data_IF_215446927876
#
_entry.id   IF_215446927876
#
_cell.length_a   1.000
_cell.length_b   1.000
_cell.length_c   1.000
_cell.angle_alpha   90.00
_cell.angle_beta   90.00
_cell.angle_gamma   90.00
#
_symmetry.space_group_name_H-M   'P 1'
#
loop_
_entity.id
_entity.type
_entity.pdbx_description
1 polymer ?
#
# COMPACT_ATOMS: atom_id res chain seq x y z
N UNK A 1 5.29 10.83 12.71
CA UNK A 1 6.44 10.08 12.31
C UNK A 1 6.82 9.74 11.12
N UNK A 2 8.24 9.97 10.69
CA UNK A 2 8.95 10.15 9.65
C UNK A 2 8.47 8.74 8.90
N UNK A 3 7.94 8.23 7.78
CA UNK A 3 7.97 7.31 6.60
C UNK A 3 9.39 7.11 5.77
N UNK A 4 9.68 6.17 5.57
CA UNK A 4 10.60 5.77 4.85
C UNK A 4 10.44 4.64 3.85
N UNK A 5 11.26 4.62 2.66
CA UNK A 5 11.27 3.87 1.85
C UNK A 5 11.47 2.61 2.38
N UNK A 6 9.99 1.28 2.06
CA UNK A 6 10.16 0.00 2.57
C UNK A 6 9.60 -0.50 4.20
N UNK A 7 9.27 1.01 4.82
CA UNK A 7 7.98 0.95 5.77
C UNK A 7 7.04 0.27 5.62
N UNK A 8 6.21 -0.41 6.93
CA UNK A 8 5.20 -1.15 6.36
C UNK A 8 4.06 -0.33 7.66
N UNK A 9 3.30 0.44 7.21
CA UNK A 9 2.77 0.86 8.32
C UNK A 9 0.73 0.00 8.13
N UNK A 10 0.47 -0.10 9.48
CA UNK A 10 -1.11 -1.03 9.97
C UNK A 10 -1.85 0.04 10.65
N UNK A 11 -3.03 0.70 9.97
CA UNK A 11 -3.84 0.83 11.18
C UNK A 11 -4.30 -0.44 12.65
N UNK A 12 -3.85 0.86 13.70
CA UNK A 12 -3.77 0.14 15.00
C UNK A 12 -5.53 -0.08 15.26
N UNK A 13 -6.00 0.53 15.19
CA UNK A 13 -7.92 0.73 15.37
C UNK A 13 -8.74 -0.36 14.15
N UNK A 14 -9.19 -1.12 14.70
CA UNK A 14 -10.36 -1.67 13.79
C UNK A 14 -9.07 -2.65 12.91
N UNK A 15 -8.06 -3.27 13.25
CA UNK A 15 -7.38 -3.94 12.21
C UNK A 15 -7.53 -4.52 11.47
N UNK A 16 -8.75 -5.24 11.64
CA UNK A 16 -9.68 -6.22 10.63
C UNK A 16 -10.42 -5.04 9.13
N UNK A 17 -10.48 -4.03 9.41
CA UNK A 17 -10.52 -2.97 8.70
C UNK A 17 -9.23 -2.90 7.42
N UNK A 18 -8.11 -3.91 7.09
CA UNK A 18 -7.01 -4.12 6.34
C UNK A 18 -6.54 -2.50 6.13
N UNK A 19 -6.83 -1.32 6.82
CA UNK A 19 -5.60 -0.38 7.06
C UNK A 19 -4.05 -0.34 7.33
N UNK A 20 -3.82 -0.84 6.01
CA UNK A 20 -2.47 -0.97 5.63
C UNK A 20 -2.04 -0.45 4.09
N UNK A 21 -0.70 -0.01 4.15
CA UNK A 21 0.33 0.37 3.35
C UNK A 21 2.06 -0.15 3.22
N UNK A 22 2.21 -0.55 1.79
CA UNK A 22 3.79 -0.47 1.64
C UNK A 22 4.13 1.07 1.43
N UNK A 23 5.05 1.28 2.02
CA UNK A 23 5.94 3.11 1.63
C UNK A 23 6.69 2.35 0.12
N UNK A 24 7.07 3.11 -0.89
CA UNK A 24 7.59 2.55 -1.50
C UNK A 24 8.64 3.80 -2.12
N UNK A 25 7.96 4.70 -2.08
CA UNK A 25 8.09 5.95 -2.77
C UNK A 25 8.27 6.95 -1.79
N UNK A 26 8.35 7.29 -0.49
CA UNK A 26 7.40 8.71 0.49
C UNK A 26 7.58 10.53 -0.30
N UNK A 27 6.85 10.75 -0.25
CA UNK A 27 7.24 12.13 -0.39
C UNK A 27 8.18 12.47 0.67
N UNK A 28 8.94 13.53 0.54
CA UNK A 28 9.89 14.03 1.49
C UNK A 28 9.40 14.51 2.88
N UNK A 29 8.13 14.51 2.87
CA UNK A 29 7.40 14.93 4.18
C UNK A 29 6.55 13.99 4.30
N UNK A 30 6.30 12.60 3.89
CA UNK A 30 5.46 12.09 4.29
C UNK A 30 5.43 11.60 5.50
N UNK A 31 4.63 11.70 6.67
CA UNK A 31 4.49 11.62 7.98
C UNK A 31 3.24 10.57 8.27
N UNK A 32 3.25 9.74 9.30
CA UNK A 32 2.22 8.90 9.63
C UNK A 32 1.82 9.18 11.08
N UNK A 33 0.19 9.10 11.11
CA UNK A 33 -1.01 9.36 12.49
C UNK A 33 0.12 8.26 13.16
N UNK A 34 0.06 8.88 14.57
CA UNK A 34 -0.03 7.90 15.86
C UNK A 34 -0.69 6.62 16.15
N UNK A 35 -2.05 6.41 15.18
CA UNK A 35 -2.82 5.52 14.80
C UNK A 35 -2.32 4.00 13.96
N UNK A 36 -1.50 4.60 13.62
CA UNK A 36 -0.73 3.15 12.64
C UNK A 36 0.69 2.79 13.74
N UNK A 37 1.01 1.03 13.07
CA UNK A 37 2.38 0.69 13.69
C UNK A 37 2.78 1.15 12.36
N UNK A 38 4.02 1.30 12.25
CA UNK A 38 5.03 1.32 11.50
C UNK A 38 5.97 0.54 12.34
N UNK A 39 6.37 -0.70 10.92
CA UNK A 39 7.37 -1.38 11.06
C UNK A 39 8.46 -1.18 9.71
N UNK A 40 9.57 -1.08 10.41
CA UNK A 40 11.08 -0.75 9.06
C UNK A 40 11.42 -1.89 9.16
N UNK A 41 11.82 -2.55 8.57
CA UNK A 41 12.83 -3.88 7.80
C UNK A 41 13.99 -3.58 8.52
N UNK A 42 14.56 -4.01 8.91
CA UNK A 42 16.21 -4.08 9.16
C UNK A 42 17.11 -4.53 8.38
N UNK A 43 16.77 -5.10 6.80
CA UNK A 43 17.81 -4.94 6.01
C UNK A 43 16.35 -4.75 4.57
N UNK A 44 17.03 -3.99 3.73
CA UNK A 44 16.05 -4.17 2.46
C UNK A 44 15.23 -5.25 1.99
N UNK A 45 15.72 -6.48 1.37
CA UNK A 45 15.60 -7.29 1.31
C UNK A 45 14.46 -7.72 1.92
N UNK A 46 14.05 -7.29 3.22
CA UNK A 46 13.27 -8.07 4.29
C UNK A 46 11.85 -7.27 3.99
N UNK A 47 11.63 -6.24 3.32
CA UNK A 47 10.73 -5.02 3.10
C UNK A 47 9.62 -5.77 2.79
N UNK A 48 9.71 -6.63 1.27
CA UNK A 48 8.05 -7.36 0.95
C UNK A 48 7.75 -8.39 1.83
N UNK A 49 8.63 -9.39 2.60
CA UNK A 49 8.34 -10.35 3.47
C UNK A 49 7.75 -9.33 4.44
N UNK A 50 8.12 -8.39 5.24
CA UNK A 50 7.42 -7.89 6.71
C UNK A 50 5.79 -7.02 5.97
N UNK A 51 6.06 -6.73 4.86
CA UNK A 51 4.76 -6.35 4.57
C UNK A 51 3.66 -7.62 4.22
N UNK A 52 3.95 -8.52 3.55
CA UNK A 52 3.15 -9.69 3.23
C UNK A 52 2.64 -10.30 4.68
N UNK A 53 3.96 -10.30 5.36
CA UNK A 53 3.58 -11.50 6.48
C UNK A 53 2.76 -10.95 7.74
N UNK A 54 2.86 -9.44 7.69
CA UNK A 54 1.87 -8.54 8.49
C UNK A 54 0.36 -8.30 7.72
N UNK A 55 0.17 -8.28 6.61
CA UNK A 55 -1.40 -8.17 6.06
C UNK A 55 -1.74 -8.85 5.47
N UNK A 56 -1.21 -10.27 5.92
CA UNK A 56 -2.21 -12.00 5.52
C UNK A 56 -3.27 -11.61 6.30
N UNK A 57 -3.92 -12.32 5.74
CA UNK A 57 -5.56 -12.75 6.57
C UNK A 57 -5.23 -13.30 7.94
N UNK A 58 -4.61 -14.23 7.71
CA UNK A 58 -4.33 -15.08 9.24
C UNK A 58 -3.85 -13.39 10.67
N UNK A 59 -2.98 -12.75 9.91
CA UNK A 59 -2.65 -12.19 10.98
C UNK A 59 -3.44 -11.13 10.93
N UNK A 60 -4.33 -10.63 9.81
CA UNK A 60 -5.62 -9.37 10.36
C UNK A 60 -6.33 -9.88 11.23
N UNK A 61 -6.58 -11.22 11.16
CA UNK A 61 -8.13 -11.86 11.85
C UNK A 61 -7.33 -11.77 13.40
N UNK A 62 -5.65 -12.34 13.16
CA UNK A 62 -5.35 -12.31 15.02
C UNK A 62 -5.25 -10.68 15.56
N UNK A 63 -5.13 -10.19 14.69
CA UNK A 63 -4.56 -8.63 15.22
C UNK A 63 -6.30 -8.21 15.71
N UNK A 64 -7.27 -8.36 14.77
CA UNK A 64 -8.34 -8.13 15.13
C UNK A 64 -9.22 -8.70 16.24
N UNK A 65 -8.39 -9.36 16.51
CA UNK A 65 -9.29 -10.67 17.88
C UNK A 65 -8.49 -10.10 19.06
N UNK A 66 -7.38 -9.29 18.89
CA UNK A 66 -6.20 -9.25 20.16
C UNK A 66 -6.61 -7.50 20.44
N UNK A 67 -7.51 -6.85 19.52
CA UNK A 67 -8.05 -5.84 19.04
C UNK A 67 -8.80 -5.98 20.75
N UNK A 68 -8.71 -4.53 21.75
CA UNK A 68 -9.21 -4.49 22.74
C UNK A 68 -10.01 -3.56 22.57
N UNK A 69 -11.35 -2.97 23.49
CA UNK A 69 -12.10 -2.12 23.39
C UNK A 69 -13.79 -2.28 22.58
N UNK A 70 -14.71 -2.47 22.74
CA UNK A 70 -16.12 -2.57 22.39
C UNK A 70 -16.35 -1.59 20.90
N UNK A 71 -16.48 -0.19 21.32
CA UNK A 71 -16.77 0.48 20.34
C UNK A 71 -15.58 1.09 19.52
N UNK A 72 -14.51 1.40 20.06
CA UNK A 72 -13.12 1.72 19.56
C UNK A 72 -12.22 0.27 19.77
N UNK A 73 -11.99 -1.01 19.36
CA UNK A 73 -11.27 -1.72 19.50
C UNK A 73 -10.05 -1.20 18.55
N UNK A 74 -9.01 -1.73 19.31
CA UNK A 74 -7.29 -1.14 19.35
C UNK A 74 -6.15 -1.74 19.12
N UNK A 75 -5.09 -2.53 19.03
CA UNK A 75 -4.21 -3.05 19.07
C UNK A 75 -2.85 -1.94 19.29
N UNK A 76 -2.21 -2.43 20.53
CA UNK A 76 -0.69 -1.75 20.93
C UNK A 76 0.17 -1.54 19.20
N UNK A 77 1.12 -0.56 19.21
CA UNK A 77 1.89 -1.19 18.08
C UNK A 77 2.93 -2.23 18.15
N UNK A 78 3.38 -2.90 19.26
CA UNK A 78 4.69 -3.81 19.74
C UNK A 78 3.28 -5.18 19.19
N UNK A 79 1.69 -5.61 19.32
CA UNK A 79 1.78 -6.73 18.94
C UNK A 79 1.51 -6.91 17.77
N UNK A 80 1.81 -5.08 17.07
CA UNK A 80 2.03 -5.61 15.40
C UNK A 80 2.90 -6.27 15.03
N UNK A 81 4.11 -5.63 15.49
CA UNK A 81 5.45 -5.68 15.39
C UNK A 81 5.80 -7.32 15.73
N UNK A 82 5.23 -7.93 16.80
CA UNK A 82 5.22 -9.24 17.29
C UNK A 82 3.73 -10.77 16.73
N UNK A 83 3.83 -9.88 15.31
CA UNK A 83 3.06 -10.96 14.51
C UNK A 83 3.85 -11.92 14.02
N UNK A 84 3.14 -13.41 14.28
CA UNK A 84 4.23 -14.53 14.34
C UNK A 84 4.47 -14.62 12.84
N UNK A 85 5.66 -14.83 12.59
CA UNK A 85 6.27 -15.14 11.19
C UNK A 85 7.35 -16.50 10.96
N UNK A 86 7.16 -17.42 9.88
CA UNK A 86 8.30 -18.39 9.86
C UNK A 86 9.66 -17.59 9.13
N UNK A 87 10.41 -17.42 9.43
CA UNK A 87 11.54 -17.15 9.06
C UNK A 87 12.68 -18.24 8.05
N UNK A 88 12.59 -17.73 6.77
CA UNK A 88 13.41 -18.38 6.18
C UNK A 88 14.92 -18.29 6.32
N UNK A 89 16.17 -18.42 5.85
CA UNK A 89 17.42 -18.43 5.44
C UNK A 89 17.51 -16.95 5.05
N UNK A 90 18.62 -15.89 4.84
CA UNK A 90 18.70 -14.83 4.23
C UNK A 90 18.34 -14.48 2.85
N UNK A 91 19.26 -15.75 2.34
CA UNK A 91 19.23 -15.92 0.54
C UNK A 91 17.89 -16.19 -0.07
N UNK A 92 16.94 -17.18 0.85
CA UNK A 92 15.50 -17.55 0.52
C UNK A 92 14.71 -15.77 0.74
N UNK A 93 15.35 -15.66 1.53
CA UNK A 93 14.28 -14.16 1.81
C UNK A 93 14.84 -13.39 0.36
N UNK A 94 15.88 -13.11 0.58
CA UNK A 94 16.29 -11.96 -1.21
C UNK A 94 16.05 -12.72 -2.12
N UNK A 95 15.97 -13.89 -2.97
CA UNK A 95 15.38 -14.48 -3.50
C UNK A 95 13.95 -14.75 -3.85
N UNK A 96 13.13 -14.40 -2.83
CA UNK A 96 12.21 -13.75 -2.73
C UNK A 96 11.42 -12.03 -2.99
N UNK A 97 11.91 -11.34 -2.26
CA UNK A 97 12.43 -10.05 -2.47
C UNK A 97 12.16 -9.90 -3.85
N UNK A 98 13.53 -10.18 -4.31
CA UNK A 98 13.63 -10.55 -6.21
C UNK A 98 12.30 -10.51 -6.83
N UNK A 99 11.63 -11.34 -6.14
CA UNK A 99 10.64 -11.78 -7.06
C UNK A 99 9.38 -10.60 -6.84
N UNK A 100 9.03 -10.94 -5.16
CA UNK A 100 8.21 -9.76 -4.67
C UNK A 100 7.90 -8.40 -4.76
N UNK A 101 9.15 -7.42 -4.67
CA UNK A 101 9.12 -6.21 -4.79
C UNK A 101 9.26 -5.73 -5.83
N UNK A 102 9.33 -5.72 -6.69
CA UNK A 102 8.48 -5.52 -8.35
C UNK A 102 7.45 -5.89 -8.66
N UNK A 103 6.69 -6.95 -8.23
CA UNK A 103 5.23 -7.11 -7.78
C UNK A 103 4.68 -5.87 -6.98
N UNK A 104 5.26 -5.37 -5.83
CA UNK A 104 4.83 -4.27 -5.04
C UNK A 104 4.43 -3.12 -5.81
N UNK A 105 5.89 -2.92 -6.39
CA UNK A 105 6.28 -1.80 -6.45
C UNK A 105 5.26 -1.02 -8.02
N UNK A 106 4.54 -2.15 -8.88
CA UNK A 106 3.53 -1.95 -10.14
C UNK A 106 2.25 -1.99 -9.56
N UNK A 107 1.74 -2.89 -8.26
CA UNK A 107 0.60 -3.01 -7.92
C UNK A 107 0.50 -1.48 -7.61
N UNK A 108 1.91 -0.23 -6.96
CA UNK A 108 1.44 1.12 -6.50
C UNK A 108 1.50 1.82 -7.92
N UNK A 109 2.34 1.52 -8.68
CA UNK A 109 2.47 2.04 -10.20
C UNK A 109 1.23 2.61 -10.53
N UNK A 110 0.15 1.56 -10.45
CA UNK A 110 -0.62 1.14 -11.48
C UNK A 110 -1.85 1.92 -10.65
N UNK A 111 -2.14 2.09 -9.26
CA UNK A 111 -3.00 2.15 -8.58
C UNK A 111 -2.56 4.45 -8.43
N UNK A 112 -1.62 4.33 -8.79
CA UNK A 112 -1.69 5.96 -8.86
C UNK A 112 -1.55 6.86 -10.32
N UNK A 113 -1.69 5.73 -11.46
CA UNK A 113 -1.82 5.89 -12.51
C UNK A 113 -3.78 5.51 -12.69
N UNK A 114 -3.82 4.47 -12.50
CA UNK A 114 -5.46 4.58 -12.20
C UNK A 114 -6.72 5.85 -11.70
N UNK A 115 -6.40 6.73 -10.87
CA UNK A 115 -7.06 7.52 -10.57
C UNK A 115 -7.66 8.86 -11.53
N UNK A 116 -5.94 9.49 -12.14
CA UNK A 116 -6.19 10.36 -13.27
C UNK A 116 -6.62 9.76 -14.66
N UNK A 117 -6.82 8.66 -14.94
CA UNK A 117 -6.83 8.23 -15.76
C UNK A 117 -8.59 7.60 -16.02
N UNK A 118 -9.09 7.50 -14.85
CA UNK A 118 -10.69 7.55 -14.11
C UNK A 118 -10.87 8.79 -14.49
N UNK A 119 -10.44 10.20 -14.18
CA UNK A 119 -10.24 11.40 -13.75
C UNK A 119 -10.70 11.78 -15.07
N UNK A 120 -9.68 11.85 -15.82
CA UNK A 120 -9.49 11.65 -17.56
C UNK A 120 -10.74 11.03 -18.61
N UNK A 121 -11.10 10.03 -17.97
CA UNK A 121 -12.40 9.04 -18.75
C UNK A 121 -13.50 10.27 -18.71
N UNK A 122 -13.44 10.09 -17.06
CA UNK A 122 -15.19 11.09 -16.44
C UNK A 122 -15.16 12.19 -17.19
N UNK A 123 -14.17 12.93 -16.98
CA UNK A 123 -14.11 14.47 -18.09
C UNK A 123 -14.44 14.16 -19.31
N UNK A 124 -13.79 13.36 -19.98
CA UNK A 124 -13.70 13.56 -21.50
C UNK A 124 -14.92 12.68 -22.03
N UNK A 125 -15.78 11.94 -21.96
CA UNK A 125 -17.01 10.81 -21.75
C UNK A 125 -18.00 12.08 -22.51
N UNK A 126 -18.40 12.38 -21.14
CA UNK A 126 -19.49 13.40 -21.18
C UNK A 126 -19.82 14.65 -22.39
N UNK A 127 -18.09 15.36 -22.79
CA UNK A 127 -17.80 15.94 -23.90
C UNK A 127 -17.99 15.33 -25.38
N UNK A 128 -17.47 13.75 -25.42
CA UNK A 128 -17.17 13.01 -26.44
C UNK A 128 -18.97 12.86 -26.98
N UNK A 129 -19.20 12.70 -26.37
CA UNK A 129 -21.28 12.39 -26.08
C UNK A 129 -21.58 13.35 -26.70
N UNK A 130 -21.97 14.65 -25.92
CA UNK A 130 -22.56 15.91 -26.25
C UNK A 130 -22.13 16.11 -27.55
N UNK A 131 -21.13 15.39 -28.13
CA UNK A 131 -20.22 16.39 -29.78
C UNK A 131 -19.69 17.68 -29.24
N UNK A 132 -19.42 17.86 -28.07
CA UNK A 132 -18.34 18.93 -27.85
C UNK A 132 -16.90 18.98 -28.08
N UNK A 133 -16.22 17.64 -28.09
CA UNK A 133 -15.50 17.46 -28.35
C UNK A 133 -15.62 16.20 -29.56
N UNK A 134 -14.77 16.06 -30.71
CA UNK A 134 -14.74 15.26 -31.61
C UNK A 134 -13.52 14.42 -31.29
N UNK A 135 -13.41 13.31 -31.56
CA UNK A 135 -12.52 11.83 -31.60
C UNK A 135 -11.14 12.75 -32.65
N UNK A 136 -11.54 13.02 -33.87
CA UNK A 136 -10.22 13.03 -34.88
C UNK A 136 -9.66 14.60 -34.06
N UNK A 137 -10.14 15.54 -33.12
CA UNK A 137 -9.18 16.27 -32.61
C UNK A 137 -8.77 16.26 -31.24
N UNK A 138 -8.81 14.90 -30.64
CA UNK A 138 -8.18 14.62 -29.48
C UNK A 138 -6.91 13.57 -30.35
N UNK A 139 -6.83 13.13 -30.90
CA UNK A 139 -5.71 11.60 -31.74
C UNK A 139 -4.46 12.89 -32.08
N UNK A 140 -4.51 14.58 -32.47
CA UNK A 140 -3.51 15.01 -32.66
C UNK A 140 -3.02 15.36 -31.39
N UNK A 141 -3.39 15.58 -30.17
CA UNK A 141 -2.82 16.45 -28.80
C UNK A 141 -2.34 15.31 -28.08
N UNK A 142 -2.71 13.64 -27.93
CA UNK A 142 -2.17 12.26 -27.22
C UNK A 142 -0.70 11.96 -28.19
N UNK A 143 -0.53 12.16 -29.61
CA UNK A 143 0.77 11.89 -30.09
C UNK A 143 1.77 12.27 -29.70
N UNK A 144 1.46 13.88 -29.19
CA UNK A 144 3.00 14.98 -29.15
C UNK A 144 3.26 14.93 -27.79
N UNK A 145 2.71 13.84 -26.75
CA UNK A 145 3.41 13.81 -25.37
C UNK A 145 3.98 12.50 -25.10
#
# INVERSE_FOLDING_TARGET
MHLREGDTIVGTVRPGNRAFAYIHVPDASLTGSTGFAVLSPKKPHYASFVYLAVTRDEAIERLANLADGAAYPAVRSNVVAETPCVIAPNEVIAEFSAVTKPMLERIEQNSQQAAPLAALRDTLLPRLISGRLRAREVEHHVEGL
#
